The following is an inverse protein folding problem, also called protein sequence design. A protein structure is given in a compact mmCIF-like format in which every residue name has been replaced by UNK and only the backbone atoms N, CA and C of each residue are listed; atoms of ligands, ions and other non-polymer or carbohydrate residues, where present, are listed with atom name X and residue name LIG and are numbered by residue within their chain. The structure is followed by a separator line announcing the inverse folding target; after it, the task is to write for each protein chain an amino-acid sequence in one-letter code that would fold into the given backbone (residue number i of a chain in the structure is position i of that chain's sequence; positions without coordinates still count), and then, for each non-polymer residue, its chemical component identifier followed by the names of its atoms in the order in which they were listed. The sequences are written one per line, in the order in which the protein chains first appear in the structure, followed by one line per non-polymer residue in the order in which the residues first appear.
data_IF_591983888788
#
_entry.id   IF_591983888788
#
_cell.length_a   1.000
_cell.length_b   1.000
_cell.length_c   1.000
_cell.angle_alpha   90.00
_cell.angle_beta   90.00
_cell.angle_gamma   90.00
#
_symmetry.space_group_name_H-M   'P 1'
#
loop_
_entity.id
_entity.type
_entity.pdbx_description
1 polymer ?
#
# COMPACT_ATOMS: atom_id res chain seq x y z
N UNK A 1 46.30 7.07 18.12
CA UNK A 1 44.92 6.10 18.77
C UNK A 1 43.65 6.33 18.03
N UNK A 2 44.00 5.61 16.84
CA UNK A 2 42.68 5.23 15.65
C UNK A 2 42.45 4.84 14.55
N UNK A 3 43.43 3.91 14.53
CA UNK A 3 43.23 2.51 13.39
C UNK A 3 42.53 1.59 14.20
N UNK A 4 42.50 1.05 15.77
CA UNK A 4 41.86 -0.15 16.33
C UNK A 4 40.16 -0.08 16.10
N UNK A 5 39.83 0.89 15.90
CA UNK A 5 38.09 0.59 16.28
C UNK A 5 37.25 0.60 14.76
N UNK A 6 38.33 0.87 13.42
CA UNK A 6 38.27 0.70 11.85
C UNK A 6 37.99 -0.82 12.08
N UNK A 7 38.92 -1.79 12.09
CA UNK A 7 39.35 -3.03 12.22
C UNK A 7 38.22 -4.25 12.78
N UNK A 8 37.97 -3.32 14.10
CA UNK A 8 36.31 -4.10 14.30
C UNK A 8 35.31 -4.12 14.26
N UNK A 9 34.87 -2.84 13.23
CA UNK A 9 33.58 -2.73 12.53
C UNK A 9 33.90 -3.49 11.57
N UNK A 10 34.84 -3.89 10.26
CA UNK A 10 35.36 -4.32 9.10
C UNK A 10 35.34 -6.14 9.32
N UNK A 11 36.07 -6.61 10.60
CA UNK A 11 35.67 -7.97 11.28
C UNK A 11 34.53 -8.52 11.48
N UNK A 12 33.89 -7.26 12.56
CA UNK A 12 32.33 -7.81 12.57
C UNK A 12 31.66 -8.25 11.12
N UNK A 13 31.73 -7.15 10.24
CA UNK A 13 31.03 -6.92 8.99
C UNK A 13 31.21 -8.68 8.10
N UNK A 14 32.41 -8.72 7.82
CA UNK A 14 32.72 -9.92 7.33
C UNK A 14 32.45 -11.20 8.55
N UNK A 15 32.23 -11.45 9.77
CA UNK A 15 32.02 -12.62 10.59
C UNK A 15 30.13 -12.45 10.32
N UNK A 16 29.35 -11.82 10.03
CA UNK A 16 28.03 -11.95 10.29
C UNK A 16 27.95 -12.42 8.65
N UNK A 17 28.26 -11.37 7.93
CA UNK A 17 28.03 -11.91 6.30
C UNK A 17 28.82 -13.64 5.98
N UNK A 18 29.58 -14.00 6.67
CA UNK A 18 29.96 -15.64 6.71
C UNK A 18 28.89 -16.73 7.83
N UNK A 19 28.59 -16.01 8.55
CA UNK A 19 27.46 -16.41 8.97
C UNK A 19 26.31 -16.68 8.48
N UNK A 20 25.96 -15.38 7.57
CA UNK A 20 24.61 -15.76 6.85
C UNK A 20 24.84 -16.65 5.69
N UNK A 21 26.28 -16.30 4.91
CA UNK A 21 26.80 -17.86 3.96
C UNK A 21 26.55 -18.89 4.37
N UNK A 22 26.87 -19.26 5.87
CA UNK A 22 27.39 -20.93 6.02
C UNK A 22 25.80 -21.46 7.02
N UNK A 23 24.84 -20.68 7.28
CA UNK A 23 23.39 -20.88 7.55
C UNK A 23 22.56 -20.72 6.37
N UNK A 24 23.07 -20.47 5.50
CA UNK A 24 21.70 -20.68 4.36
C UNK A 24 21.66 -21.91 3.71
N UNK A 25 21.02 -22.64 3.65
CA UNK A 25 20.83 -23.68 2.88
C UNK A 25 20.43 -23.69 1.84
N UNK A 26 21.66 -24.77 1.58
CA UNK A 26 21.80 -25.42 0.26
C UNK A 26 20.64 -26.13 -0.42
N UNK A 27 20.34 -25.56 -1.84
CA UNK A 27 19.37 -25.57 -2.78
C UNK A 27 18.97 -27.14 -3.10
N UNK A 28 19.76 -27.95 -2.36
CA UNK A 28 19.40 -29.53 -3.02
C UNK A 28 18.55 -30.22 -2.10
N UNK A 29 18.32 -29.45 -1.21
CA UNK A 29 17.57 -30.14 -0.02
C UNK A 29 15.90 -29.85 -0.18
N UNK A 30 16.13 -29.40 -0.92
CA UNK A 30 14.64 -28.58 -1.05
C UNK A 30 13.70 -29.53 -2.27
N UNK A 31 14.68 -30.48 -3.06
CA UNK A 31 14.01 -31.71 -4.30
C UNK A 31 13.48 -32.67 -4.00
N UNK A 32 14.27 -33.37 -2.35
CA UNK A 32 14.04 -34.38 -2.31
C UNK A 32 12.78 -35.21 -1.27
N UNK A 33 12.20 -33.96 -1.07
CA UNK A 33 10.75 -34.93 -0.30
C UNK A 33 9.49 -34.86 -1.29
N UNK A 34 9.41 -35.14 -2.73
CA UNK A 34 8.41 -35.15 -3.30
C UNK A 34 8.69 -36.33 -4.18
N UNK A 35 8.65 -37.73 -3.19
CA UNK A 35 8.83 -38.97 -3.72
C UNK A 35 8.33 -39.78 -3.01
N UNK A 36 6.91 -39.82 -2.18
CA UNK A 36 6.02 -40.69 -1.44
C UNK A 36 4.58 -40.67 -2.22
N UNK A 37 4.51 -41.95 -2.60
CA UNK A 37 3.06 -42.22 -3.53
C UNK A 37 2.56 -41.75 -2.28
N UNK A 38 1.17 -41.74 -2.81
CA UNK A 38 -0.43 -41.95 -1.79
C UNK A 38 -1.46 -41.79 -2.84
N UNK A 39 -2.37 -42.90 -2.57
CA UNK A 39 -3.50 -43.22 -3.14
C UNK A 39 -4.64 -42.29 -3.01
N UNK A 40 -5.15 -41.45 -3.80
CA UNK A 40 -6.57 -41.22 -4.50
C UNK A 40 -7.23 -41.79 -3.22
N UNK A 41 -7.86 -40.89 -2.79
CA UNK A 41 -9.12 -40.90 -1.58
C UNK A 41 -10.44 -39.79 -2.19
N UNK A 42 -10.84 -39.37 -2.88
CA UNK A 42 -11.90 -38.42 -3.29
C UNK A 42 -13.19 -38.46 -1.50
N UNK A 43 -13.24 -37.24 -0.95
CA UNK A 43 -14.14 -37.02 -0.02
C UNK A 43 -14.73 -35.80 -0.84
N UNK A 44 -16.18 -35.77 -1.55
CA UNK A 44 -17.05 -34.55 -1.60
C UNK A 44 -17.25 -33.47 -0.08
N UNK A 45 -17.22 -32.74 -0.82
CA UNK A 45 -17.65 -31.52 0.40
C UNK A 45 -19.30 -31.35 -0.70
N UNK A 46 -20.24 -30.61 0.19
CA UNK A 46 -21.30 -29.91 -0.21
C UNK A 46 -21.27 -29.10 -0.63
N UNK A 47 -21.25 -28.84 -2.29
CA UNK A 47 -21.54 -27.47 -2.64
C UNK A 47 -22.51 -26.91 -2.24
N UNK A 48 -21.95 -25.28 -1.49
CA UNK A 48 -23.51 -24.29 -1.14
C UNK A 48 -23.64 -23.37 -2.62
N UNK A 49 -25.08 -24.24 -3.18
CA UNK A 49 -25.70 -23.54 -4.02
C UNK A 49 -26.45 -21.81 -3.70
N UNK A 50 -25.48 -20.88 -3.88
CA UNK A 50 -26.16 -19.46 -3.40
C UNK A 50 -26.90 -19.26 -5.08
N UNK A 51 -27.86 -19.98 -5.65
CA UNK A 51 -28.74 -19.39 -6.41
C UNK A 51 -30.16 -18.37 -6.04
N UNK A 52 -29.27 -17.12 -6.47
CA UNK A 52 -30.91 -16.10 -5.75
C UNK A 52 -31.91 -16.15 -6.66
N UNK A 53 -33.16 -16.86 -6.27
CA UNK A 53 -34.35 -16.72 -7.66
C UNK A 53 -34.70 -15.09 -7.71
N UNK A 54 -34.53 -15.38 -9.24
CA UNK A 54 -35.02 -14.25 -10.09
C UNK A 54 -34.22 -13.50 -11.00
N UNK A 55 -33.05 -14.00 -10.77
CA UNK A 55 -31.70 -13.27 -12.35
C UNK A 55 -31.82 -13.92 -13.27
N UNK A 56 -31.92 -13.42 -14.08
CA UNK A 56 -31.73 -14.64 -15.57
C UNK A 56 -30.59 -14.22 -16.06
N UNK A 57 -29.75 -15.58 -16.00
CA UNK A 57 -28.61 -16.20 -15.76
C UNK A 57 -28.32 -16.39 -17.50
N UNK A 58 -27.80 -15.16 -18.39
CA UNK A 58 -27.54 -14.72 -19.31
C UNK A 58 -26.23 -16.36 -19.64
N UNK A 59 -26.12 -17.13 -20.89
CA UNK A 59 -25.15 -18.09 -21.31
C UNK A 59 -23.99 -17.08 -21.55
N UNK A 60 -22.60 -17.00 -21.13
CA UNK A 60 -21.69 -16.57 -21.61
C UNK A 60 -21.03 -17.73 -22.55
N UNK A 61 -21.11 -17.18 -23.63
CA UNK A 61 -20.86 -18.14 -24.96
C UNK A 61 -19.16 -17.84 -24.69
N UNK A 62 -18.49 -19.00 -24.44
CA UNK A 62 -16.85 -18.44 -25.01
C UNK A 62 -16.62 -18.25 -26.02
N UNK A 63 -16.16 -16.57 -26.01
CA UNK A 63 -15.57 -16.69 -26.96
C UNK A 63 -13.64 -16.50 -26.71
N UNK A 64 -13.09 -17.52 -27.37
CA UNK A 64 -11.55 -18.05 -27.53
C UNK A 64 -11.47 -16.74 -27.96
N UNK A 65 -10.33 -15.81 -27.14
CA UNK A 65 -10.02 -14.66 -27.75
C UNK A 65 -8.80 -15.21 -27.30
N UNK A 66 -7.63 -15.52 -28.17
CA UNK A 66 -6.35 -15.46 -27.93
C UNK A 66 -5.16 -14.49 -27.28
N UNK A 67 -5.21 -14.39 -26.16
CA UNK A 67 -4.51 -14.03 -25.62
C UNK A 67 -3.23 -14.56 -24.75
N UNK A 68 -2.01 -14.31 -25.34
CA UNK A 68 -0.92 -14.87 -24.90
C UNK A 68 -0.87 -14.65 -23.69
N UNK A 69 -0.91 -15.89 -22.57
CA UNK A 69 -0.37 -16.64 -21.37
C UNK A 69 0.56 -15.97 -20.72
N UNK A 70 1.04 -15.60 -19.75
CA UNK A 70 2.59 -15.31 -19.50
C UNK A 70 2.57 -16.47 -18.32
N UNK A 71 3.49 -16.74 -17.71
CA UNK A 71 4.08 -17.95 -17.29
C UNK A 71 3.67 -17.73 -15.81
N UNK A 72 2.74 -18.44 -15.76
CA UNK A 72 2.46 -18.47 -13.94
C UNK A 72 3.12 -19.54 -13.51
N UNK A 73 4.55 -19.98 -12.92
CA UNK A 73 5.00 -20.45 -11.68
C UNK A 73 4.44 -20.87 -10.79
N UNK A 74 3.62 -21.97 -10.49
CA UNK A 74 2.99 -22.12 -9.84
C UNK A 74 4.09 -23.40 -8.64
N UNK A 75 4.16 -22.62 -7.50
CA UNK A 75 5.21 -23.17 -6.42
C UNK A 75 4.24 -23.18 -5.06
N UNK A 76 3.38 -24.44 -4.45
CA UNK A 76 2.94 -24.62 -3.26
C UNK A 76 2.41 -23.39 -2.61
N UNK A 77 0.93 -23.55 -2.21
CA UNK A 77 0.19 -24.07 -1.56
C UNK A 77 0.54 -22.86 0.07
N UNK A 78 0.37 -21.31 -0.42
CA UNK A 78 -0.20 -20.61 0.70
C UNK A 78 0.21 -19.38 -0.32
N UNK A 79 -0.49 -19.30 -1.30
CA UNK A 79 -0.21 -17.57 -2.22
C UNK A 79 -0.65 -16.70 -1.26
N UNK A 80 0.10 -16.17 -0.52
CA UNK A 80 1.30 -15.01 -0.55
C UNK A 80 1.10 -14.39 -1.62
N UNK A 81 0.17 -13.90 -2.55
CA UNK A 81 0.16 -13.34 -3.70
C UNK A 81 1.72 -12.82 -4.32
N UNK A 82 2.21 -13.51 -5.29
CA UNK A 82 3.71 -12.64 -5.79
C UNK A 82 3.61 -11.43 -5.85
N UNK A 83 2.33 -10.38 -6.26
CA UNK A 83 1.63 -9.81 -6.52
C UNK A 83 1.23 -8.61 -5.62
N UNK A 84 1.31 -9.02 -3.68
CA UNK A 84 1.58 -8.61 -2.49
C UNK A 84 2.96 -8.14 -1.99
N UNK A 85 3.61 -8.78 -2.68
CA UNK A 85 5.20 -9.06 -2.52
C UNK A 85 5.63 -7.65 -2.97
N UNK A 86 5.45 -7.82 -4.30
CA UNK A 86 5.70 -6.96 -5.74
C UNK A 86 5.17 -5.91 -5.50
N UNK A 87 3.82 -5.85 -4.57
CA UNK A 87 2.97 -4.02 -4.62
C UNK A 87 3.54 -3.78 -3.59
N UNK A 88 4.25 -3.94 -2.46
CA UNK A 88 4.90 -3.66 -0.89
C UNK A 88 6.47 -3.26 -1.76
N UNK A 89 6.88 -3.95 -2.62
CA UNK A 89 7.93 -3.48 -3.05
C UNK A 89 7.82 -2.16 -4.05
N UNK A 90 7.01 -2.23 -4.98
CA UNK A 90 6.70 -0.84 -6.06
C UNK A 90 6.39 0.15 -4.82
N UNK A 91 5.66 0.06 -3.87
CA UNK A 91 5.38 0.95 -2.91
C UNK A 91 6.24 1.17 -2.04
N UNK A 92 7.37 0.83 -1.81
CA UNK A 92 8.66 1.20 -1.06
C UNK A 92 9.52 1.74 -1.87
N UNK A 93 9.97 1.24 -2.93
CA UNK A 93 10.52 1.92 -4.17
C UNK A 93 10.01 3.51 -4.33
N UNK A 94 8.23 3.31 -4.35
CA UNK A 94 8.02 5.16 -4.72
C UNK A 94 8.01 5.67 -3.94
N UNK A 95 8.08 5.63 -2.25
CA UNK A 95 8.71 5.86 -1.16
C UNK A 95 9.78 7.16 -1.55
N UNK A 96 10.96 6.10 -1.74
CA UNK A 96 11.93 6.34 -1.98
C UNK A 96 12.61 7.39 -3.53
N UNK A 97 11.76 7.26 -4.00
CA UNK A 97 11.67 8.11 -5.70
C UNK A 97 10.96 9.57 -5.07
N UNK A 98 9.86 9.71 -4.17
CA UNK A 98 9.04 10.84 -3.61
C UNK A 98 10.33 11.48 -2.60
N UNK A 99 10.50 10.40 -1.85
CA UNK A 99 12.05 10.94 -0.87
C UNK A 99 12.87 12.12 -1.77
N UNK A 100 13.37 11.60 -2.61
CA UNK A 100 14.96 11.98 -3.48
C UNK A 100 14.24 13.01 -4.24
N UNK A 101 13.29 13.31 -4.95
CA UNK A 101 12.75 14.30 -5.55
C UNK A 101 12.04 15.34 -4.19
N UNK A 102 10.99 15.22 -3.38
CA UNK A 102 10.44 15.66 -2.66
C UNK A 102 10.81 15.36 -1.24
N UNK A 103 11.84 16.38 -0.50
CA UNK A 103 12.62 16.21 1.01
C UNK A 103 11.57 16.03 1.85
N UNK A 104 11.72 15.38 3.13
CA UNK A 104 11.33 15.41 4.09
C UNK A 104 10.69 16.77 4.68
N UNK A 105 11.74 17.46 4.48
CA UNK A 105 11.64 19.38 4.84
C UNK A 105 10.30 19.79 4.51
N UNK A 106 9.61 19.72 3.49
CA UNK A 106 8.26 19.72 3.15
C UNK A 106 7.56 19.12 3.68
N UNK A 107 6.63 19.66 4.71
CA UNK A 107 5.16 18.88 5.01
C UNK A 107 4.24 19.48 4.51
N UNK A 108 3.39 18.72 4.68
CA UNK A 108 1.80 19.05 4.44
C UNK A 108 1.46 19.49 3.19
N UNK A 109 0.89 20.45 2.79
CA UNK A 109 0.45 21.02 1.67
C UNK A 109 1.39 21.70 0.58
N UNK A 110 2.66 21.70 0.43
CA UNK A 110 4.03 21.72 0.30
C UNK A 110 4.62 20.86 -0.67
N UNK A 111 4.96 19.40 0.89
CA UNK A 111 5.16 18.10 -0.01
C UNK A 111 4.48 17.72 -0.97
N UNK A 112 2.73 17.96 -0.96
CA UNK A 112 1.89 17.22 -2.10
C UNK A 112 2.15 17.62 -3.26
N UNK A 113 1.89 19.02 -2.88
CA UNK A 113 2.45 20.47 -4.19
C UNK A 113 3.74 19.93 -4.95
N UNK A 114 4.96 19.55 -4.22
CA UNK A 114 5.96 18.74 -5.08
C UNK A 114 5.78 17.43 -5.56
N UNK A 115 5.23 16.56 -4.99
CA UNK A 115 4.66 14.85 -5.47
C UNK A 115 4.09 15.42 -6.93
N UNK A 116 2.58 16.42 -7.14
CA UNK A 116 1.86 16.85 -7.90
C UNK A 116 2.25 17.04 -8.88
N UNK A 117 3.27 18.15 -9.13
CA UNK A 117 3.98 18.99 -10.12
C UNK A 117 5.24 17.90 -10.73
N UNK A 118 5.62 16.65 -10.20
CA UNK A 118 6.64 16.43 -10.33
C UNK A 118 6.74 14.58 -10.68
N UNK A 119 4.95 14.34 -10.75
CA UNK A 119 4.55 13.10 -11.20
C UNK A 119 5.09 12.66 -12.46
N UNK A 120 5.10 13.21 -13.47
CA UNK A 120 5.69 12.61 -14.95
C UNK A 120 7.11 12.44 -14.57
N UNK A 121 7.67 12.72 -13.68
CA UNK A 121 9.37 12.13 -13.21
C UNK A 121 9.55 11.35 -12.79
N UNK A 122 8.34 10.53 -11.99
CA UNK A 122 8.12 9.15 -11.30
C UNK A 122 8.22 8.03 -12.17
N UNK A 123 8.63 6.47 -11.48
CA UNK A 123 8.55 5.73 -12.61
C UNK A 123 7.06 5.42 -12.94
N UNK A 124 6.71 4.29 -13.66
CA UNK A 124 5.45 4.29 -14.35
C UNK A 124 4.36 3.58 -13.12
N UNK A 125 5.02 3.08 -12.47
CA UNK A 125 4.49 2.23 -10.99
C UNK A 125 4.32 2.94 -9.87
N UNK A 126 5.43 4.23 -9.60
CA UNK A 126 4.93 5.03 -8.97
C UNK A 126 4.02 6.41 -9.41
N UNK A 127 3.82 6.65 -10.63
CA UNK A 127 2.83 7.07 -11.02
C UNK A 127 1.62 6.90 -10.62
N UNK A 128 1.05 5.38 -11.19
CA UNK A 128 0.18 4.94 -10.26
C UNK A 128 -0.44 4.64 -9.03
N UNK A 129 0.85 5.07 -7.77
CA UNK A 129 0.90 4.81 -6.84
C UNK A 129 0.53 5.88 -6.00
N UNK A 130 1.08 6.77 -7.22
CA UNK A 130 0.72 8.42 -6.78
C UNK A 130 -0.71 8.93 -6.93
N UNK A 131 -0.85 8.39 -8.17
CA UNK A 131 -2.41 8.84 -8.76
C UNK A 131 -3.51 8.42 -8.25
N UNK A 132 -3.21 7.25 -7.42
CA UNK A 132 -4.66 6.14 -6.56
C UNK A 132 -4.26 7.34 -4.91
N UNK A 133 -3.27 7.59 -4.51
CA UNK A 133 -3.26 8.55 -3.45
C UNK A 133 -3.83 9.67 -3.28
N UNK A 134 -3.61 10.35 -4.56
CA UNK A 134 -4.06 11.60 -4.86
C UNK A 134 -5.59 11.74 -4.92
N UNK A 135 -6.46 10.85 -5.69
CA UNK A 135 -7.58 10.28 -5.69
C UNK A 135 -8.23 10.80 -4.43
N UNK A 136 -7.42 9.70 -3.51
CA UNK A 136 -7.66 9.31 -2.00
C UNK A 136 -8.16 10.44 -1.35
N UNK A 137 -7.11 11.71 -1.81
CA UNK A 137 -6.13 12.81 -0.76
C UNK A 137 -7.81 13.71 -1.55
N UNK A 138 -7.97 13.58 -3.00
CA UNK A 138 -8.79 14.85 -3.01
C UNK A 138 -10.34 14.47 -2.40
N UNK A 139 -10.97 13.40 -2.06
CA UNK A 139 -12.15 13.31 -1.83
C UNK A 139 -11.92 13.80 -0.32
N UNK A 140 -10.87 13.12 0.45
CA UNK A 140 -10.77 13.29 2.01
C UNK A 140 -10.68 14.89 1.98
N UNK A 141 -10.48 15.59 0.84
CA UNK A 141 -10.71 17.47 1.07
C UNK A 141 -11.66 17.68 0.93
N UNK A 142 -12.58 17.12 0.08
CA UNK A 142 -14.49 17.49 -0.18
C UNK A 142 -14.84 18.32 1.22
N UNK A 143 -14.61 18.23 2.63
CA UNK A 143 -15.10 18.67 3.36
C UNK A 143 -14.56 20.38 3.50
N UNK A 144 -13.65 20.73 2.73
CA UNK A 144 -12.75 22.12 2.82
C UNK A 144 -14.36 22.65 2.29
N UNK A 145 -15.17 22.96 1.14
CA UNK A 145 -16.49 23.64 0.81
C UNK A 145 -17.17 23.52 1.84
N UNK A 146 -17.88 22.21 1.92
CA UNK A 146 -19.01 21.92 3.09
C UNK A 146 -18.80 22.76 4.68
N UNK A 147 -17.32 22.38 5.26
CA UNK A 147 -17.29 23.23 6.38
C UNK A 147 -17.08 24.67 6.43
N UNK A 148 -16.77 25.33 5.20
CA UNK A 148 -16.33 26.55 5.11
C UNK A 148 -16.88 27.88 6.32
N UNK A 149 -18.32 27.66 6.72
CA UNK A 149 -18.83 28.43 7.92
C UNK A 149 -18.68 27.70 9.12
N UNK A 150 -18.34 26.43 9.57
CA UNK A 150 -18.13 25.85 10.29
C UNK A 150 -16.44 25.92 11.00
N UNK A 151 -15.66 26.09 9.83
CA UNK A 151 -14.39 26.86 10.37
C UNK A 151 -14.14 27.91 10.64
N UNK A 152 -14.59 29.27 10.07
CA UNK A 152 -14.86 30.84 10.47
C UNK A 152 -15.28 30.39 11.86
N UNK A 153 -16.47 29.69 12.39
CA UNK A 153 -16.77 30.04 13.70
C UNK A 153 -15.72 28.78 14.66
N UNK A 154 -15.51 27.99 14.31
CA UNK A 154 -15.13 27.26 15.43
C UNK A 154 -13.48 27.06 15.28
N UNK A 155 -12.96 27.02 14.09
CA UNK A 155 -11.17 27.18 13.92
C UNK A 155 -10.43 27.96 13.36
N UNK A 156 -11.17 29.51 13.78
CA UNK A 156 -10.42 30.24 12.76
C UNK A 156 -8.85 30.84 13.16
N UNK A 157 -8.82 30.58 14.59
CA UNK A 157 -7.63 30.59 14.77
C UNK A 157 -5.95 29.28 14.32
N UNK A 158 -6.76 28.62 13.43
CA UNK A 158 -6.28 27.30 13.46
C UNK A 158 -5.53 27.45 11.82
N UNK A 159 -3.84 27.25 11.99
CA UNK A 159 -3.42 27.27 10.29
C UNK A 159 -3.85 26.22 9.42
N UNK A 160 -4.12 26.80 8.44
CA UNK A 160 -4.47 25.69 6.99
C UNK A 160 -3.48 24.38 6.89
N UNK A 161 -2.23 24.33 7.72
CA UNK A 161 -1.45 23.65 7.49
C UNK A 161 -1.50 22.19 7.84
N UNK A 162 -0.83 21.46 7.17
CA UNK A 162 -1.02 20.11 8.12
C UNK A 162 -2.18 18.87 8.40
N UNK A 163 -3.18 19.94 7.86
CA UNK A 163 -4.58 19.13 8.22
C UNK A 163 -4.99 19.74 9.29
N UNK A 164 -4.64 20.50 10.04
CA UNK A 164 -5.17 21.15 11.71
C UNK A 164 -5.83 21.39 11.41
N UNK A 165 -6.53 22.38 10.25
CA UNK A 165 -8.43 22.42 10.85
C UNK A 165 -9.04 21.40 10.11
N UNK A 166 -8.82 20.47 9.51
CA UNK A 166 -9.51 19.24 9.82
C UNK A 166 -9.59 18.64 11.31
N UNK A 167 -8.32 18.50 11.93
CA UNK A 167 -8.33 18.07 13.74
C UNK A 167 -9.37 19.00 14.21
N UNK A 168 -9.56 20.03 13.98
CA UNK A 168 -10.31 21.36 14.97
C UNK A 168 -11.82 20.96 14.64
N UNK A 169 -11.95 20.64 13.28
CA UNK A 169 -13.46 20.17 12.90
C UNK A 169 -14.05 19.31 13.70
N UNK A 170 -13.06 18.22 13.30
CA UNK A 170 -13.45 16.85 14.17
C UNK A 170 -13.27 16.80 16.05
N UNK A 171 -12.82 18.19 16.82
CA UNK A 171 -12.81 18.09 17.74
C UNK A 171 -14.33 18.41 18.08
N UNK A 172 -14.66 19.40 16.93
CA UNK A 172 -15.65 20.01 17.37
C UNK A 172 -17.13 19.36 16.46
N UNK A 173 -17.12 18.32 16.37
CA UNK A 173 -18.15 17.13 15.78
C UNK A 173 -19.46 17.26 15.94
N UNK A 174 -19.51 17.24 17.19
CA UNK A 174 -21.31 17.33 17.54
C UNK A 174 -21.69 18.89 17.46
N UNK A 175 -20.86 20.07 17.37
CA UNK A 175 -21.10 21.29 17.17
C UNK A 175 -21.78 22.21 15.33
N UNK A 176 -20.71 21.12 14.69
CA UNK A 176 -20.57 21.22 12.80
C UNK A 176 -22.36 21.63 12.30
N UNK A 177 -22.64 22.09 11.53
CA UNK A 177 -23.00 21.95 10.71
C UNK A 177 -23.78 20.82 9.73
N UNK A 178 -25.23 19.87 9.97
CA UNK A 178 -24.88 18.17 9.18
C UNK A 178 -24.13 18.47 7.91
N UNK A 179 -24.01 19.12 7.01
CA UNK A 179 -23.69 19.55 5.52
C UNK A 179 -22.35 18.87 5.82
N UNK A 180 -21.77 19.65 7.03
CA UNK A 180 -20.06 19.81 6.80
C UNK A 180 -19.70 18.30 7.71
N UNK A 181 -20.26 18.01 8.54
CA UNK A 181 -20.34 16.54 9.84
C UNK A 181 -20.61 15.54 8.44
N UNK A 182 -21.53 15.49 7.45
CA UNK A 182 -21.64 14.47 6.49
C UNK A 182 -20.44 14.31 5.65
N UNK A 183 -19.51 15.64 5.33
CA UNK A 183 -18.56 15.45 4.31
C UNK A 183 -17.17 15.30 4.92
N UNK A 184 -16.96 14.97 6.12
CA UNK A 184 -15.63 15.14 7.26
C UNK A 184 -15.51 13.70 6.65
N UNK A 185 -13.63 13.44 6.30
CA UNK A 185 -13.62 12.16 6.25
C UNK A 185 -13.42 11.21 7.23
N UNK A 186 -14.43 10.34 7.80
CA UNK A 186 -14.13 9.52 8.59
C UNK A 186 -12.87 8.47 8.93
N UNK A 187 -12.19 8.35 9.45
CA UNK A 187 -10.67 7.72 10.04
C UNK A 187 -9.69 8.68 10.65
N UNK A 188 -8.62 8.10 10.90
CA UNK A 188 -7.63 8.83 11.37
C UNK A 188 -6.68 9.21 10.36
N UNK A 189 -6.26 10.50 9.42
CA UNK A 189 -5.61 11.12 9.03
C UNK A 189 -4.07 11.08 9.31
N UNK A 190 -3.86 9.54 9.75
CA UNK A 190 -2.36 10.12 9.52
C UNK A 190 -1.49 10.78 8.80
N UNK A 191 -1.37 11.71 8.78
CA UNK A 191 -0.20 12.77 8.26
C UNK A 191 1.14 12.48 8.35
N UNK A 192 1.76 11.82 8.19
CA UNK A 192 3.30 10.98 8.57
C UNK A 192 4.00 12.12 8.08
N UNK A 193 4.10 12.39 9.30
CA UNK A 193 5.40 13.71 9.56
C UNK A 193 6.24 13.05 9.37
#
# INVERSE_FOLDING_TARGET
MKPITIVVTVGGLSLVWAIVWANLPSKEELVSSQSGASSVQASRAPALDLSIPGVPSRPMTNSVGTGQAAPVTTLGGLSVPLDSRARKIAEVKCDAEIQQYCPDSLAGEDRQSCVMQRLKRFDASCQQIVQQRLVRWKEAEGYKVACVVDVRRFCRTVPAADGRVLQCLQEHEQDLSEGCYRSLPKGRLQTRN
#
